data_IF_213352085045
#
_entry.id   IF_213352085045
#
_cell.length_a   1.000
_cell.length_b   1.000
_cell.length_c   1.000
_cell.angle_alpha   90.00
_cell.angle_beta   90.00
_cell.angle_gamma   90.00
#
_symmetry.space_group_name_H-M   'P 1'
#
loop_
_entity.id
_entity.type
_entity.pdbx_description
1 polymer ?
#
# COMPACT_ATOMS: atom_id res chain seq x y z
N UNK A 1 26.35 -25.38 -19.42
CA UNK A 1 26.16 -24.57 -17.65
C UNK A 1 25.61 -22.99 -18.08
N UNK A 2 24.70 -22.73 -17.85
CA UNK A 2 24.05 -21.00 -17.37
C UNK A 2 24.04 -21.04 -16.24
N UNK A 3 24.44 -19.49 -16.07
CA UNK A 3 24.69 -19.06 -14.77
C UNK A 3 23.27 -18.45 -14.50
N UNK A 4 22.46 -18.61 -13.67
CA UNK A 4 21.27 -18.42 -12.91
C UNK A 4 21.33 -17.14 -11.89
N UNK A 5 20.81 -16.21 -12.65
CA UNK A 5 20.76 -14.84 -12.14
C UNK A 5 19.81 -15.10 -11.07
N UNK A 6 20.62 -14.77 -10.22
CA UNK A 6 19.81 -14.45 -8.41
C UNK A 6 20.17 -12.99 -8.58
N UNK A 7 18.88 -12.20 -9.39
CA UNK A 7 18.59 -11.32 -8.85
C UNK A 7 18.20 -11.01 -7.22
N UNK A 8 19.00 -10.75 -6.67
CA UNK A 8 18.98 -9.77 -4.96
C UNK A 8 18.81 -8.44 -5.25
N UNK A 9 16.97 -8.00 -5.50
CA UNK A 9 16.98 -6.98 -6.04
C UNK A 9 17.06 -6.17 -4.87
N UNK A 10 18.07 -5.10 -4.00
CA UNK A 10 17.78 -4.29 -3.22
C UNK A 10 16.70 -3.47 -3.42
N UNK A 11 15.30 -3.75 -2.60
CA UNK A 11 14.61 -2.61 -2.39
C UNK A 11 15.14 -1.44 -2.07
N UNK A 12 14.72 -0.49 -2.88
CA UNK A 12 15.15 0.81 -2.55
C UNK A 12 14.08 1.41 -0.96
N UNK A 13 14.82 1.60 -0.23
CA UNK A 13 14.48 1.76 1.46
C UNK A 13 13.73 3.10 2.01
N UNK A 14 12.77 3.41 0.08
CA UNK A 14 12.50 4.96 0.60
C UNK A 14 11.17 4.33 1.28
N UNK A 15 10.44 5.25 2.84
CA UNK A 15 9.42 5.00 3.19
C UNK A 15 8.22 4.74 2.27
N UNK A 16 7.48 4.63 2.06
CA UNK A 16 6.32 5.04 1.63
C UNK A 16 5.53 5.62 1.98
N UNK A 17 4.85 6.56 1.25
CA UNK A 17 3.88 7.67 1.48
C UNK A 17 2.78 7.28 2.13
N UNK A 18 1.82 7.75 3.21
CA UNK A 18 1.04 6.67 3.69
C UNK A 18 -0.28 8.25 4.47
N UNK A 19 -1.70 8.09 3.54
CA UNK A 19 -2.24 9.31 3.42
C UNK A 19 -3.79 8.81 3.97
N UNK A 20 -4.85 9.83 4.02
CA UNK A 20 -6.33 9.37 4.26
C UNK A 20 -6.54 9.59 6.08
N UNK A 21 -7.48 8.96 6.54
CA UNK A 21 -8.00 9.24 7.65
C UNK A 21 -8.39 7.75 8.52
N UNK A 22 -7.81 7.73 9.31
CA UNK A 22 -8.33 6.53 10.40
C UNK A 22 -9.15 6.75 12.13
N UNK A 23 -9.78 6.54 12.46
CA UNK A 23 -10.48 6.84 13.48
C UNK A 23 -9.31 6.04 14.55
N UNK A 24 -9.37 6.59 15.62
CA UNK A 24 -8.56 6.13 16.56
C UNK A 24 -8.93 4.89 16.82
N UNK A 25 -9.93 4.30 17.11
CA UNK A 25 -9.91 3.26 17.67
C UNK A 25 -9.67 1.87 16.47
N UNK A 26 -9.53 3.00 15.22
CA UNK A 26 -9.31 1.06 14.49
C UNK A 26 -7.81 1.59 14.07
N UNK A 27 -6.70 2.13 15.02
CA UNK A 27 -5.59 1.94 14.56
C UNK A 27 -4.51 1.43 14.24
N UNK A 28 -4.96 -0.25 15.11
CA UNK A 28 -4.21 -1.42 14.42
C UNK A 28 -4.57 -1.63 12.72
N UNK A 29 -5.58 -1.08 12.45
CA UNK A 29 -5.29 -1.15 10.80
C UNK A 29 -4.89 0.01 10.20
N UNK A 30 -4.21 1.10 11.05
CA UNK A 30 -3.27 1.76 10.24
C UNK A 30 -2.07 1.59 10.28
N UNK A 31 -1.74 0.54 11.71
CA UNK A 31 -0.57 0.03 11.67
C UNK A 31 -0.21 -1.56 11.15
N UNK A 32 -0.95 -2.02 10.81
CA UNK A 32 -0.68 -3.41 9.82
C UNK A 32 -0.77 -2.96 8.38
N UNK A 33 -1.72 -1.29 7.75
CA UNK A 33 -1.54 -1.00 6.69
C UNK A 33 -0.31 -0.39 6.30
N UNK A 34 -0.12 -0.03 7.45
CA UNK A 34 1.94 0.93 7.23
C UNK A 34 2.72 -0.14 7.65
N UNK A 35 2.97 -1.55 8.14
CA UNK A 35 4.11 -2.54 7.65
C UNK A 35 3.86 -3.25 6.97
N UNK A 36 2.78 -3.24 5.94
CA UNK A 36 2.56 -4.27 5.26
C UNK A 36 3.24 -3.16 3.67
N UNK A 37 2.77 -1.95 3.58
CA UNK A 37 3.48 -1.20 2.82
C UNK A 37 5.56 -1.77 3.22
N UNK A 38 5.12 -1.13 4.18
CA UNK A 38 6.92 -1.36 4.97
C UNK A 38 7.67 -2.80 4.50
N UNK A 39 7.22 -3.67 4.58
CA UNK A 39 7.71 -5.07 4.29
C UNK A 39 8.09 -4.65 2.49
N UNK A 40 7.60 -4.09 1.82
CA UNK A 40 7.64 -3.25 0.88
C UNK A 40 7.23 -4.48 -0.39
N UNK A 41 6.22 -5.83 0.29
CA UNK A 41 5.74 -6.93 -0.64
C UNK A 41 4.53 -6.31 -1.65
N UNK A 42 4.23 -5.32 -1.37
CA UNK A 42 3.35 -3.94 -2.02
C UNK A 42 3.94 -3.27 -2.49
N UNK A 43 3.71 -2.50 -3.26
CA UNK A 43 4.28 -1.67 -4.15
C UNK A 43 3.36 -0.16 -3.67
N UNK A 44 1.96 -0.23 -3.54
CA UNK A 44 0.74 0.32 -2.98
C UNK A 44 -0.18 0.20 -3.02
N UNK A 45 -1.40 0.68 -2.37
CA UNK A 45 -2.49 -0.12 -1.90
C UNK A 45 -3.21 0.77 -1.06
N UNK A 46 -4.56 0.20 -1.18
CA UNK A 46 -5.79 0.81 -0.28
C UNK A 46 -6.75 0.26 0.40
N UNK A 47 -7.48 0.95 1.88
CA UNK A 47 -8.34 0.03 2.38
C UNK A 47 -9.00 1.16 2.92
N UNK A 48 -10.46 0.80 2.76
CA UNK A 48 -12.03 1.51 3.13
C UNK A 48 -12.63 0.70 4.01
N UNK A 49 -12.60 1.33 5.42
CA UNK A 49 -13.83 0.66 6.10
C UNK A 49 -14.82 1.06 6.63
N UNK A 50 -15.89 0.39 6.01
CA UNK A 50 -17.68 1.80 6.54
C UNK A 50 -18.09 0.48 7.61
N UNK A 51 -18.73 1.78 8.52
CA UNK A 51 -19.50 0.80 9.84
C UNK A 51 -20.60 1.78 9.84
N UNK A 52 -21.73 1.23 9.76
CA UNK A 52 -23.40 1.28 9.91
C UNK A 52 -23.24 2.93 8.98
N UNK A 53 -22.72 2.86 7.77
CA UNK A 53 -22.83 3.73 6.77
C UNK A 53 -22.05 4.82 6.97
N UNK A 54 -20.76 5.00 8.11
CA UNK A 54 -19.65 6.10 8.25
C UNK A 54 -18.95 5.58 7.99
N UNK A 55 -17.64 5.97 7.05
CA UNK A 55 -16.60 5.99 6.54
C UNK A 55 -15.49 6.01 7.74
N UNK A 56 -14.78 5.03 8.69
CA UNK A 56 -13.93 5.31 9.68
C UNK A 56 -12.77 4.83 9.77
N UNK A 57 -12.33 4.51 8.30
CA UNK A 57 -11.47 3.98 8.29
C UNK A 57 -10.91 4.61 6.21
N UNK A 58 -10.37 4.94 5.44
CA UNK A 58 -9.92 5.54 4.49
C UNK A 58 -8.80 5.31 4.53
N UNK A 59 -8.07 4.44 4.24
CA UNK A 59 -6.44 4.95 4.00
C UNK A 59 -5.73 4.53 2.80
N UNK A 60 -4.86 5.31 2.26
CA UNK A 60 -4.47 5.01 0.87
C UNK A 60 -2.20 5.02 0.88
N UNK A 61 -1.55 4.60 -0.01
CA UNK A 61 0.08 5.07 0.61
C UNK A 61 0.53 3.93 -0.81
N UNK A 62 2.19 4.24 -0.50
CA UNK A 62 3.23 3.84 -1.54
C UNK A 62 2.80 4.40 -3.49
N UNK A 63 3.42 3.72 -4.11
CA UNK A 63 3.28 3.62 -5.67
C UNK A 63 2.53 2.96 -6.06
N UNK A 64 2.25 3.75 -7.40
CA UNK A 64 1.11 3.12 -8.77
C UNK A 64 1.77 1.76 -9.47
N UNK A 65 3.24 1.81 -9.44
CA UNK A 65 4.18 0.64 -9.71
C UNK A 65 5.30 0.28 -9.40
N UNK A 66 6.06 -0.68 -9.83
CA UNK A 66 7.47 -0.99 -9.25
C UNK A 66 8.25 -0.08 -9.48
N UNK A 67 8.50 1.25 -10.45
CA UNK A 67 9.25 2.41 -10.51
C UNK A 67 9.59 3.19 -9.33
N UNK A 68 8.07 3.27 -8.79
CA UNK A 68 8.03 3.77 -7.82
C UNK A 68 8.18 5.47 -7.92
N UNK A 69 7.52 6.30 -9.14
CA UNK A 69 8.11 7.23 -9.88
C UNK A 69 6.65 8.10 -9.66
N UNK A 70 5.69 7.51 -9.05
CA UNK A 70 4.04 8.48 -8.83
C UNK A 70 3.87 7.36 -7.61
N UNK A 71 3.26 8.37 -6.29
CA UNK A 71 3.30 8.20 -5.53
C UNK A 71 1.15 7.41 -5.72
N UNK A 72 0.74 7.12 -5.00
CA UNK A 72 -1.12 7.02 -4.81
C UNK A 72 -1.90 7.83 -4.08
N UNK A 73 -1.95 8.04 -5.27
CA UNK A 73 -3.31 9.06 -5.20
C UNK A 73 -4.44 8.88 -4.83
N UNK A 74 -5.67 9.66 -3.56
CA UNK A 74 -6.43 9.21 -3.23
C UNK A 74 -8.00 8.36 -4.53
N UNK A 75 -7.46 9.04 -5.74
CA UNK A 75 -8.19 8.42 -6.65
C UNK A 75 -7.42 7.40 -7.85
N UNK A 76 -6.58 6.94 -7.38
CA UNK A 76 -5.98 6.05 -7.74
C UNK A 76 -6.66 4.85 -8.29
N UNK A 77 -7.02 4.36 -9.45
CA UNK A 77 -7.99 3.22 -9.70
C UNK A 77 -7.24 2.64 -10.53
N UNK A 78 -7.41 1.19 -9.66
CA UNK A 78 -6.51 -0.57 -9.59
C UNK A 78 -7.53 -1.52 -10.69
N UNK A 79 -7.30 -1.98 -11.29
CA UNK A 79 -8.35 -3.45 -11.61
C UNK A 79 -8.54 -4.19 -10.64
N UNK A 80 -9.72 -4.61 -10.44
CA UNK A 80 -9.88 -5.56 -9.13
C UNK A 80 -10.21 -7.11 -9.50
N UNK A 81 -10.32 -7.20 -10.77
CA UNK A 81 -10.51 -8.52 -11.09
C UNK A 81 -11.07 -9.42 -10.43
N UNK A 82 -11.18 -10.56 -10.41
CA UNK A 82 -12.60 -11.10 -9.49
C UNK A 82 -12.12 -10.79 -8.00
N UNK A 83 -13.46 -10.14 -7.31
CA UNK A 83 -13.01 -10.22 -5.89
C UNK A 83 -13.90 -10.94 -5.19
#
# INVERSE_FOLDING_TARGET
MIPRFTTDSTKDTTMPPIHGHCDERFAPVRDVFIRNLESGDDVGASVSLIVNGETVVDLWGGWTDESRATEWAEDTLVPVHST
#
